data_IF_642488958212
#
_entry.id   IF_642488958212
#
_cell.length_a   1.000
_cell.length_b   1.000
_cell.length_c   1.000
_cell.angle_alpha   90.00
_cell.angle_beta   90.00
_cell.angle_gamma   90.00
#
_symmetry.space_group_name_H-M   'P 1'
#
loop_
_entity.id
_entity.type
_entity.pdbx_description
1 polymer ?
#
# COMPACT_ATOMS: atom_id res chain seq x y z
N UNK A 1 1.10 22.77 14.08
CA UNK A 1 0.84 23.02 13.24
C UNK A 1 1.24 24.58 11.78
N UNK A 2 2.12 25.06 12.31
CA UNK A 2 2.86 26.28 11.70
C UNK A 2 3.46 25.79 10.31
N UNK A 3 4.03 24.74 10.66
CA UNK A 3 5.14 24.26 9.31
C UNK A 3 4.37 23.83 8.54
N UNK A 4 3.41 22.74 8.47
CA UNK A 4 2.54 21.82 7.26
C UNK A 4 1.80 22.74 6.56
N UNK A 5 1.09 23.70 7.39
CA UNK A 5 0.26 24.61 6.39
C UNK A 5 0.99 25.85 5.90
N UNK A 6 2.34 26.32 6.88
CA UNK A 6 2.95 27.48 5.75
C UNK A 6 3.45 26.72 4.49
N UNK A 7 4.01 25.40 4.65
CA UNK A 7 5.09 25.10 3.45
C UNK A 7 4.22 24.08 2.87
N UNK A 8 3.53 23.65 3.21
CA UNK A 8 2.41 22.28 2.13
C UNK A 8 1.17 22.85 1.87
N UNK A 9 0.30 24.24 3.13
CA UNK A 9 -1.08 24.21 2.46
C UNK A 9 -1.75 24.29 1.96
N UNK A 10 -0.82 24.92 0.41
CA UNK A 10 -1.96 24.51 -0.83
C UNK A 10 -1.58 23.78 -1.89
N UNK A 11 -0.54 22.30 -1.29
CA UNK A 11 -0.69 20.92 -1.85
C UNK A 11 -2.26 20.24 -1.68
N UNK A 12 -2.40 19.60 -2.76
CA UNK A 12 -3.24 18.39 -2.95
C UNK A 12 -3.01 17.70 -2.18
N UNK A 13 -4.22 17.04 -1.40
CA UNK A 13 -4.20 16.03 -0.85
C UNK A 13 -5.16 14.81 -0.63
N UNK A 14 -5.50 13.87 -0.92
CA UNK A 14 -6.50 12.40 -0.75
C UNK A 14 -7.01 11.99 0.74
N UNK A 15 -8.27 12.50 1.13
CA UNK A 15 -8.61 12.41 2.14
C UNK A 15 -10.04 11.40 2.11
N UNK A 16 -10.10 10.43 2.75
CA UNK A 16 -11.13 9.66 3.64
C UNK A 16 -12.35 10.13 4.16
N UNK A 17 -13.14 9.59 3.61
CA UNK A 17 -15.04 10.14 4.27
C UNK A 17 -15.33 9.98 5.78
N UNK A 18 -14.21 8.91 6.46
CA UNK A 18 -14.14 7.98 7.67
C UNK A 18 -12.51 7.85 7.79
N UNK A 19 -12.82 7.67 9.53
CA UNK A 19 -11.23 6.89 10.27
C UNK A 19 -11.17 5.84 10.07
N UNK A 20 -12.34 5.38 10.25
CA UNK A 20 -12.18 3.77 10.08
C UNK A 20 -12.41 3.63 8.09
N UNK A 21 -11.31 3.33 7.65
CA UNK A 21 -11.31 3.16 6.23
C UNK A 21 -12.31 2.26 5.61
N UNK A 22 -12.62 2.78 4.58
CA UNK A 22 -14.22 1.54 3.88
C UNK A 22 -13.89 1.58 2.00
N UNK A 23 -13.10 0.67 1.62
CA UNK A 23 -13.05 0.20 0.20
C UNK A 23 -13.49 -0.02 -0.45
N UNK A 24 -14.92 0.34 -0.26
CA UNK A 24 -15.75 0.60 -1.09
C UNK A 24 -16.39 1.72 -1.51
N UNK A 25 -15.51 2.73 -0.61
CA UNK A 25 -15.95 4.25 -0.88
C UNK A 25 -14.61 5.10 -1.58
N UNK A 26 -14.39 5.80 -2.44
CA UNK A 26 -13.71 6.27 -3.04
C UNK A 26 -13.32 7.33 -2.21
N UNK A 27 -12.00 8.19 -1.90
CA UNK A 27 -11.86 9.22 -0.79
C UNK A 27 -12.16 10.86 -1.98
N UNK A 28 -11.64 11.56 -1.23
CA UNK A 28 -12.20 13.32 -1.72
C UNK A 28 -10.56 13.98 -1.67
N UNK A 29 -10.53 14.92 -2.72
CA UNK A 29 -9.69 15.57 -2.82
C UNK A 29 -9.44 17.07 -2.05
N UNK A 30 -8.89 17.57 -1.33
CA UNK A 30 -8.51 18.91 -0.60
C UNK A 30 -7.51 19.21 -0.83
N UNK A 31 -7.16 20.56 -0.25
CA UNK A 31 -5.61 21.01 0.21
C UNK A 31 -5.64 20.90 1.78
N UNK A 32 -4.02 20.73 1.35
CA UNK A 32 -3.72 20.23 3.03
C UNK A 32 -4.11 21.36 3.87
N UNK A 33 -4.02 22.56 3.81
CA UNK A 33 -4.24 23.55 4.82
C UNK A 33 -6.08 23.37 5.34
N UNK A 34 -7.05 23.14 4.53
CA UNK A 34 -8.07 22.63 4.83
C UNK A 34 -8.50 21.82 5.08
N UNK A 35 -7.52 20.40 5.11
CA UNK A 35 -7.85 19.19 5.90
C UNK A 35 -7.17 19.80 7.63
N UNK A 36 -6.09 20.57 7.34
CA UNK A 36 -5.77 20.94 8.82
C UNK A 36 -6.55 21.89 9.88
N UNK A 37 -7.72 22.11 9.00
CA UNK A 37 -8.72 23.00 9.98
C UNK A 37 -9.72 22.13 10.44
N UNK A 38 -10.03 20.47 9.87
CA UNK A 38 -10.96 19.78 9.41
C UNK A 38 -10.63 18.87 10.67
N UNK A 39 -9.59 18.20 10.43
CA UNK A 39 -9.28 16.79 11.14
C UNK A 39 -9.61 16.52 12.11
N UNK A 40 -9.19 17.28 13.13
CA UNK A 40 -9.55 17.31 14.81
C UNK A 40 -11.19 16.85 14.95
N UNK A 41 -11.83 17.44 14.11
CA UNK A 41 -13.75 18.07 14.57
C UNK A 41 -14.39 17.30 13.79
N UNK A 42 -13.66 16.41 12.40
CA UNK A 42 -14.65 15.59 12.00
C UNK A 42 -14.01 14.05 11.91
N UNK A 43 -14.59 12.97 10.94
CA UNK A 43 -14.15 11.74 11.45
C UNK A 43 -13.87 11.81 9.96
N UNK A 44 -12.69 12.03 9.45
CA UNK A 44 -11.75 12.54 8.23
C UNK A 44 -10.53 11.90 8.34
N UNK A 45 -10.02 11.22 7.01
CA UNK A 45 -8.71 10.71 7.81
C UNK A 45 -7.85 10.92 5.96
N UNK A 46 -6.53 10.99 6.30
CA UNK A 46 -5.73 11.48 5.11
C UNK A 46 -4.74 10.46 4.76
N UNK A 47 -4.88 9.86 3.61
CA UNK A 47 -3.81 8.89 2.94
C UNK A 47 -3.77 9.54 1.41
N UNK A 48 -2.76 9.81 1.40
CA UNK A 48 -2.65 10.77 0.23
C UNK A 48 -0.88 10.57 -0.11
N UNK A 49 -0.42 10.13 -1.59
CA UNK A 49 0.92 10.16 -2.11
C UNK A 49 1.38 11.59 -1.63
N UNK A 50 2.78 11.57 -1.38
CA UNK A 50 3.37 12.72 -0.82
C UNK A 50 3.59 13.18 -2.15
N UNK A 51 3.58 14.53 -2.31
CA UNK A 51 3.95 15.35 -3.56
C UNK A 51 5.46 15.64 -3.75
N UNK A 52 5.80 16.24 -5.33
CA UNK A 52 7.11 16.55 -5.03
C UNK A 52 7.42 17.47 -4.55
N UNK A 53 6.95 18.41 -3.71
CA UNK A 53 7.17 19.36 -2.80
C UNK A 53 7.48 18.94 -1.33
N UNK A 54 6.43 17.89 -1.23
CA UNK A 54 6.46 16.80 0.43
C UNK A 54 8.10 16.01 0.39
N UNK A 55 8.82 15.57 -0.92
CA UNK A 55 9.59 14.38 -1.11
C UNK A 55 10.49 14.96 -1.06
N UNK A 56 11.03 16.63 -1.11
CA UNK A 56 11.85 17.15 -1.18
C UNK A 56 12.58 17.46 0.86
N UNK A 57 11.48 16.90 1.51
CA UNK A 57 11.84 17.06 2.47
C UNK A 57 11.79 15.93 3.62
N UNK A 58 11.25 14.49 2.62
CA UNK A 58 11.25 13.21 3.49
C UNK A 58 12.75 12.78 3.07
N UNK A 59 13.92 12.05 3.69
CA UNK A 59 15.20 12.09 3.94
C UNK A 59 14.81 9.81 3.80
N UNK A 60 15.83 9.65 2.77
CA UNK A 60 16.11 8.40 2.87
C UNK A 60 17.24 8.10 3.35
N UNK A 61 17.34 7.17 4.24
CA UNK A 61 18.72 6.51 5.17
C UNK A 61 19.45 6.13 4.81
N UNK A 62 20.84 6.04 4.32
CA UNK A 62 21.74 5.25 3.72
C UNK A 62 21.83 3.80 3.49
N UNK A 63 20.70 2.86 4.34
CA UNK A 63 20.97 1.77 4.38
C UNK A 63 19.87 1.44 3.29
N UNK A 64 19.02 2.83 2.36
CA UNK A 64 17.99 2.42 1.07
C UNK A 64 18.46 2.95 0.11
N UNK A 65 20.07 3.58 0.28
CA UNK A 65 20.25 4.24 -0.81
C UNK A 65 21.28 3.22 -1.51
N UNK A 66 20.98 2.14 -1.65
CA UNK A 66 22.14 1.22 -2.43
C UNK A 66 21.42 -0.61 -2.61
N UNK A 67 21.48 -1.39 -3.03
CA UNK A 67 21.30 -2.36 -3.35
C UNK A 67 20.47 -2.90 -3.62
N UNK A 68 19.73 -2.20 -4.61
CA UNK A 68 18.23 -2.03 -5.23
C UNK A 68 16.88 -1.37 -4.70
N UNK A 69 17.50 -1.07 -3.66
CA UNK A 69 16.14 -0.12 -3.04
C UNK A 69 15.69 1.08 -3.91
N UNK A 70 16.69 1.90 -4.60
CA UNK A 70 16.11 3.02 -5.17
C UNK A 70 15.81 2.73 -5.91
N UNK A 71 15.59 1.59 -6.94
CA UNK A 71 15.57 1.23 -8.18
C UNK A 71 13.95 0.38 -8.30
N UNK A 72 13.64 0.39 -6.92
CA UNK A 72 12.28 -0.78 -6.31
C UNK A 72 10.92 0.15 -5.62
N UNK A 73 11.26 1.18 -5.53
CA UNK A 73 10.69 2.48 -4.80
C UNK A 73 9.00 2.56 -5.87
N UNK A 74 8.00 1.67 -5.13
CA UNK A 74 6.78 1.97 -6.17
C UNK A 74 5.98 3.20 -5.60
N UNK A 75 5.60 3.37 -4.16
CA UNK A 75 5.05 4.66 -3.90
C UNK A 75 5.77 4.94 -2.53
N UNK A 76 5.15 5.91 -2.23
CA UNK A 76 5.19 7.15 -0.36
C UNK A 76 3.88 7.66 -1.04
N UNK A 77 3.51 7.12 0.46
CA UNK A 77 2.13 7.79 0.88
C UNK A 77 2.47 8.13 2.54
N UNK A 78 1.67 9.17 2.62
CA UNK A 78 1.53 10.20 3.89
C UNK A 78 0.27 9.49 4.65
N UNK A 79 0.18 9.21 6.03
CA UNK A 79 -0.87 8.75 6.88
C UNK A 79 -0.68 9.83 8.01
N UNK A 80 -2.35 10.42 8.22
CA UNK A 80 -2.36 11.58 9.33
C UNK A 80 -3.79 11.34 9.84
N UNK A 81 -4.13 10.89 11.10
CA UNK A 81 -4.93 11.00 11.97
C UNK A 81 -4.92 11.33 13.48
N UNK A 82 -6.07 10.40 14.32
CA UNK A 82 -5.98 11.01 15.55
C UNK A 82 -7.21 9.09 15.74
N UNK A 83 -6.45 7.99 16.70
CA UNK A 83 -7.34 6.81 17.10
C UNK A 83 -8.38 6.18 16.43
N UNK A 84 -8.11 4.69 16.16
CA UNK A 84 -9.08 3.81 16.14
C UNK A 84 -9.40 2.23 16.03
N UNK A 85 -9.63 2.11 16.71
CA UNK A 85 -10.53 0.45 17.46
C UNK A 85 -10.88 -0.51 16.53
N UNK A 86 -9.76 -1.44 16.94
CA UNK A 86 -10.92 -2.82 16.51
C UNK A 86 -11.46 -3.94 17.41
N UNK A 87 -12.74 -4.11 17.06
CA UNK A 87 -13.90 -4.74 18.01
C UNK A 87 -13.24 -6.20 18.08
N UNK A 88 -12.84 -7.01 19.08
CA UNK A 88 -12.52 -9.10 18.67
C UNK A 88 -13.27 -9.47 19.53
N UNK A 89 -14.77 -8.68 20.14
CA UNK A 89 -15.38 -9.92 20.22
C UNK A 89 -16.80 -10.33 19.13
N UNK A 90 -16.48 -9.20 18.12
CA UNK A 90 -16.88 -9.69 16.88
C UNK A 90 -16.48 -10.98 15.85
N UNK A 91 -14.97 -11.21 16.18
CA UNK A 91 -13.99 -12.23 15.32
C UNK A 91 -13.42 -13.08 16.60
N UNK A 92 -13.67 -14.47 16.75
CA UNK A 92 -12.91 -14.71 18.51
C UNK A 92 -12.29 -15.49 18.14
N UNK A 93 -12.01 -15.71 16.68
CA UNK A 93 -10.94 -16.85 15.89
C UNK A 93 -9.77 -15.77 16.15
N UNK A 94 -9.26 -14.27 16.13
CA UNK A 94 -8.23 -13.35 15.72
C UNK A 94 -7.83 -13.52 17.64
N UNK A 95 -8.55 -14.04 18.31
CA UNK A 95 -8.21 -13.87 19.72
C UNK A 95 -7.03 -15.04 19.57
N UNK A 96 -6.93 -15.74 18.85
CA UNK A 96 -5.61 -16.88 18.85
C UNK A 96 -4.42 -17.18 18.17
N UNK A 97 -4.72 -16.23 17.02
CA UNK A 97 -3.57 -15.25 16.79
C UNK A 97 -2.31 -15.00 17.15
N UNK A 98 -0.99 -15.36 16.98
CA UNK A 98 0.36 -14.92 17.54
C UNK A 98 0.36 -13.40 16.91
N UNK A 99 0.40 -12.31 17.85
CA UNK A 99 0.78 -11.30 17.06
C UNK A 99 2.15 -10.48 17.77
N UNK A 100 2.58 -9.78 17.09
CA UNK A 100 3.66 -8.74 17.91
C UNK A 100 3.27 -7.30 17.83
N UNK A 101 3.79 -6.79 18.91
CA UNK A 101 3.28 -5.57 19.41
C UNK A 101 4.00 -4.57 19.14
N UNK A 102 4.59 -3.59 18.07
CA UNK A 102 5.32 -2.29 18.32
C UNK A 102 4.94 -1.05 18.73
N UNK A 103 5.60 -0.13 19.25
CA UNK A 103 5.06 1.12 19.27
C UNK A 103 6.19 2.41 18.51
N UNK A 104 5.58 2.71 17.38
CA UNK A 104 6.66 3.35 16.45
C UNK A 104 6.28 5.39 16.78
N UNK A 105 7.85 5.50 17.55
CA UNK A 105 8.43 7.05 18.11
C UNK A 105 8.39 8.26 16.89
N UNK A 106 8.45 9.49 16.71
CA UNK A 106 8.99 10.39 16.16
C UNK A 106 10.63 9.84 15.73
N UNK A 107 11.04 9.59 14.48
CA UNK A 107 12.22 8.96 14.13
C UNK A 107 12.21 7.58 13.49
N UNK A 108 11.49 6.63 14.04
CA UNK A 108 11.73 5.46 14.15
C UNK A 108 11.36 5.07 12.68
N UNK A 109 11.53 3.79 12.34
CA UNK A 109 11.11 3.67 11.12
C UNK A 109 11.10 1.96 11.62
N UNK A 110 9.41 1.62 10.66
CA UNK A 110 9.24 0.10 11.12
C UNK A 110 9.20 -0.71 9.28
N UNK A 111 10.31 -2.13 9.35
CA UNK A 111 9.82 -2.58 8.44
C UNK A 111 8.79 -3.51 8.64
N UNK A 112 7.78 -3.49 7.82
CA UNK A 112 6.66 -4.81 7.20
C UNK A 112 6.97 -5.60 6.19
N UNK A 113 7.39 -6.97 6.72
CA UNK A 113 7.36 -8.04 5.87
C UNK A 113 6.14 -7.84 4.63
N UNK A 114 6.33 -8.27 3.00
CA UNK A 114 5.58 -8.48 2.49
C UNK A 114 4.25 -9.56 3.14
N UNK A 115 3.15 -8.93 2.73
CA UNK A 115 1.59 -10.12 3.23
C UNK A 115 2.02 -10.10 4.82
N UNK A 116 2.26 -9.29 5.58
CA UNK A 116 2.09 -8.97 6.91
C UNK A 116 0.84 -8.06 7.26
N UNK A 117 -0.21 -8.66 8.01
CA UNK A 117 -1.01 -8.44 8.24
C UNK A 117 -0.77 -7.57 9.71
N UNK A 118 -1.20 -6.15 9.26
CA UNK A 118 -0.92 -4.92 10.28
C UNK A 118 -2.03 -4.33 10.69
N UNK A 119 -2.08 -3.50 11.77
CA UNK A 119 -3.02 -2.73 12.51
C UNK A 119 -2.22 -1.55 13.14
N UNK A 120 -2.67 -0.35 13.02
CA UNK A 120 -2.26 0.35 13.08
C UNK A 120 -2.95 1.36 14.51
N UNK A 121 -2.30 1.81 15.34
CA UNK A 121 -3.66 2.42 16.55
C UNK A 121 -2.56 3.54 16.55
N UNK A 122 -3.07 5.05 15.90
CA UNK A 122 -2.15 6.19 16.52
C UNK A 122 -2.60 6.99 17.77
N UNK A 123 -1.91 7.61 18.67
CA UNK A 123 -2.36 8.09 20.31
C UNK A 123 -1.70 10.06 19.81
N UNK A 124 -2.95 10.63 19.58
CA UNK A 124 -2.56 11.86 19.33
C UNK A 124 -2.76 11.90 17.79
N UNK A 125 -2.01 13.13 17.91
CA UNK A 125 -1.61 13.59 16.54
C UNK A 125 -0.67 13.20 16.12
N UNK A 126 -0.63 12.54 14.86
CA UNK A 126 0.41 11.71 14.44
C UNK A 126 1.05 12.21 12.53
N UNK A 127 2.04 11.85 12.31
CA UNK A 127 2.37 11.99 10.81
C UNK A 127 2.94 10.78 10.18
N UNK A 128 2.70 9.39 9.75
CA UNK A 128 3.19 8.42 9.41
C UNK A 128 3.57 8.59 7.60
N UNK A 129 4.26 8.08 7.34
CA UNK A 129 4.72 8.16 5.85
C UNK A 129 5.43 6.01 5.68
N UNK A 130 5.00 5.96 4.65
CA UNK A 130 5.40 4.38 4.08
C UNK A 130 6.12 4.44 3.04
N UNK A 131 6.97 3.94 2.88
CA UNK A 131 7.83 3.64 1.62
C UNK A 131 7.81 2.12 0.75
N UNK A 132 7.07 2.03 0.11
CA UNK A 132 6.15 0.97 -0.58
C UNK A 132 7.54 0.44 -1.81
N UNK A 133 8.10 -1.03 -1.72
CA UNK A 133 9.02 -1.99 -2.51
C UNK A 133 8.53 -2.98 -3.47
N UNK A 134 8.82 -2.65 -4.46
CA UNK A 134 8.27 -4.23 -5.21
C UNK A 134 9.17 -5.40 -4.75
N UNK A 135 9.30 -6.63 -4.81
CA UNK A 135 10.40 -7.51 -4.92
C UNK A 135 11.00 -7.35 -5.35
N UNK A 136 12.36 -7.26 -4.75
CA UNK A 136 13.81 -7.74 -5.78
C UNK A 136 14.54 -8.64 -5.24
N UNK A 137 16.00 -8.74 -5.96
CA UNK A 137 16.79 -9.06 -5.26
C UNK A 137 17.81 -8.48 -4.91
N UNK A 138 18.86 -8.50 -3.54
CA UNK A 138 19.76 -7.62 -3.01
C UNK A 138 20.91 -7.29 -4.15
N UNK A 139 21.27 -6.33 -4.34
CA UNK A 139 22.32 -6.17 -5.63
C UNK A 139 23.56 -5.66 -4.65
N UNK A 140 24.53 -6.51 -4.04
CA UNK A 140 25.74 -6.06 -3.06
C UNK A 140 26.80 -5.32 -3.91
N UNK A 141 26.78 -5.59 -5.11
CA UNK A 141 27.65 -4.31 -5.92
C UNK A 141 27.27 -3.28 -6.36
N UNK A 142 26.21 -3.16 -6.12
CA UNK A 142 25.41 -1.53 -5.94
C UNK A 142 25.96 -1.04 -4.95
N UNK A 143 25.80 -1.43 -3.68
CA UNK A 143 26.48 -0.62 -2.55
C UNK A 143 27.79 -0.76 -2.32
N UNK A 144 28.75 -1.89 -3.63
CA UNK A 144 30.31 -1.53 -3.53
C UNK A 144 31.05 -0.66 -4.75
N UNK A 145 30.14 0.10 -5.33
CA UNK A 145 29.99 0.82 -6.93
C UNK A 145 30.73 2.16 -6.14
N UNK A 146 29.40 2.65 -5.05
CA UNK A 146 29.95 4.30 -4.71
C UNK A 146 31.08 4.22 -3.24
N UNK A 147 32.05 5.21 -3.36
CA UNK A 147 33.21 5.36 -2.52
C UNK A 147 32.67 5.73 -1.66
N UNK A 148 31.65 6.72 -1.07
CA UNK A 148 31.07 6.70 0.15
C UNK A 148 29.59 7.14 -0.12
N UNK A 149 28.28 6.85 0.36
CA UNK A 149 27.04 7.18 0.65
C UNK A 149 26.75 8.20 1.36
N UNK A 150 26.07 9.15 1.33
CA UNK A 150 25.34 10.00 2.04
C UNK A 150 24.44 9.21 3.32
N UNK A 151 24.45 9.66 4.40
CA UNK A 151 23.83 9.49 5.34
C UNK A 151 22.24 9.39 5.22
N UNK A 152 21.98 10.28 4.13
CA UNK A 152 20.76 10.53 4.01
C UNK A 152 20.86 11.58 2.84
N UNK A 153 19.75 11.00 2.01
CA UNK A 153 19.07 11.40 0.60
C UNK A 153 17.51 12.01 0.49
N UNK A 154 17.56 13.39 0.01
CA UNK A 154 15.69 13.48 -0.60
C UNK A 154 15.50 12.53 -1.08
N UNK A 155 14.33 12.17 -0.74
CA UNK A 155 12.85 11.02 -1.55
C UNK A 155 12.74 11.45 -3.35
N UNK A 156 12.98 13.10 -3.15
CA UNK A 156 12.70 13.36 -4.46
C UNK A 156 13.76 13.15 -5.73
N UNK A 157 14.91 12.91 -4.87
CA UNK A 157 16.09 12.83 -6.01
C UNK A 157 15.77 11.04 -6.22
N UNK A 158 15.65 10.47 -6.43
CA UNK A 158 14.64 9.18 -6.66
C UNK A 158 13.05 8.92 -7.40
N UNK A 159 13.16 8.19 -8.18
CA UNK A 159 11.48 7.95 -9.14
C UNK A 159 10.88 6.65 -8.39
N UNK A 160 9.95 7.39 -7.73
CA UNK A 160 9.01 6.07 -8.12
C UNK A 160 8.34 5.74 -9.34
N UNK A 161 7.82 4.23 -8.87
CA UNK A 161 7.70 3.65 -10.39
C UNK A 161 6.43 2.99 -9.96
N UNK A 162 5.00 3.68 -10.08
CA UNK A 162 3.94 2.73 -9.97
C UNK A 162 3.79 1.49 -10.37
N UNK A 163 4.26 1.56 -11.57
CA UNK A 163 4.37 0.33 -12.31
C UNK A 163 5.06 -0.83 -11.96
N UNK A 164 5.51 -1.17 -11.05
CA UNK A 164 6.58 -1.70 -10.51
C UNK A 164 5.71 -2.19 -9.40
N UNK A 165 4.60 -2.60 -9.05
CA UNK A 165 3.62 -3.09 -8.53
C UNK A 165 2.90 -4.37 -10.04
N UNK A 166 3.05 -4.38 -10.79
CA UNK A 166 3.11 -5.19 -11.85
C UNK A 166 3.76 -6.35 -11.92
N UNK A 167 5.36 -6.05 -11.43
CA UNK A 167 6.31 -7.14 -11.17
C UNK A 167 5.63 -7.79 -9.71
N UNK A 168 5.49 -6.75 -8.39
CA UNK A 168 5.16 -7.98 -7.46
C UNK A 168 4.01 -8.42 -7.81
N UNK A 169 2.63 -7.99 -8.49
CA UNK A 169 1.56 -8.96 -8.72
C UNK A 169 1.56 -9.88 -9.56
N UNK A 170 2.67 -10.04 -10.32
CA UNK A 170 3.23 -11.33 -11.25
C UNK A 170 3.88 -12.13 -10.48
N UNK A 171 4.70 -11.73 -9.09
CA UNK A 171 5.33 -12.47 -8.74
C UNK A 171 4.42 -13.19 -6.90
N UNK A 172 3.13 -12.57 -6.84
CA UNK A 172 2.67 -13.67 -6.26
C UNK A 172 1.59 -14.57 -7.20
N UNK A 173 1.64 -14.67 -8.00
CA UNK A 173 1.26 -16.01 -8.91
C UNK A 173 2.63 -16.92 -9.07
N UNK A 174 3.12 -17.10 -8.48
CA UNK A 174 4.58 -17.74 -8.84
C UNK A 174 3.91 -18.80 -8.12
N UNK A 175 4.02 -20.15 -8.72
CA UNK A 175 3.87 -21.68 -8.15
C UNK A 175 5.31 -21.84 -7.45
N UNK A 176 4.86 -23.25 -7.03
CA UNK A 176 6.49 -24.04 -6.00
C UNK A 176 7.54 -23.79 -7.04
N UNK A 177 7.51 -24.03 -8.04
CA UNK A 177 8.65 -24.30 -9.33
C UNK A 177 8.93 -22.32 -9.48
N UNK A 178 9.03 -21.45 -9.42
CA UNK A 178 8.55 -20.05 -9.79
C UNK A 178 8.01 -20.00 -11.23
N UNK A 179 7.46 -20.63 -11.41
CA UNK A 179 6.45 -20.66 -12.85
C UNK A 179 5.22 -19.67 -12.57
N UNK A 180 5.43 -18.59 -13.24
CA UNK A 180 3.89 -17.88 -13.11
C UNK A 180 3.30 -18.03 -14.49
N UNK A 181 1.70 -18.51 -14.72
CA UNK A 181 0.89 -18.41 -15.69
C UNK A 181 0.10 -17.24 -15.93
N UNK A 182 -0.17 -17.27 -17.38
CA UNK A 182 -0.83 -15.95 -17.69
C UNK A 182 -2.38 -16.68 -17.41
N UNK A 183 -2.74 -17.72 -17.48
CA UNK A 183 -4.02 -18.39 -17.12
C UNK A 183 -4.07 -18.13 -15.74
N UNK A 184 -3.52 -18.40 -14.75
CA UNK A 184 -3.90 -17.32 -13.67
C UNK A 184 -4.02 -16.40 -13.11
N UNK A 185 -2.93 -15.51 -13.72
CA UNK A 185 -2.86 -13.84 -13.85
C UNK A 185 -4.29 -13.47 -14.09
N UNK A 186 -4.89 -14.36 -15.33
CA UNK A 186 -6.13 -13.57 -15.98
C UNK A 186 -7.51 -14.12 -15.02
N UNK A 187 -7.27 -15.42 -14.35
CA UNK A 187 -8.07 -16.03 -13.98
C UNK A 187 -8.21 -14.96 -12.48
N UNK A 188 -6.92 -14.45 -11.97
CA UNK A 188 -7.70 -13.76 -10.88
C UNK A 188 -7.70 -12.49 -10.77
N UNK A 189 -7.63 -11.93 -11.95
CA UNK A 189 -7.58 -10.07 -12.54
C UNK A 189 -9.29 -10.21 -12.81
N UNK A 190 -9.73 -11.58 -13.64
CA UNK A 190 -11.09 -11.70 -14.12
C UNK A 190 -12.10 -11.50 -12.93
N UNK A 191 -11.61 -11.86 -11.66
CA UNK A 191 -12.62 -11.92 -10.62
C UNK A 191 -13.20 -10.79 -10.33
N UNK A 192 -12.01 -9.86 -9.99
CA UNK A 192 -12.31 -8.15 -9.71
C UNK A 192 -13.04 -7.77 -10.37
N UNK A 193 -14.02 -6.90 -9.51
CA UNK A 193 -14.99 -6.08 -10.27
C UNK A 193 -14.50 -4.92 -11.50
N UNK A 194 -15.06 -4.97 -12.81
CA UNK A 194 -14.85 -4.06 -13.81
C UNK A 194 -14.03 -4.87 -14.75
N UNK A 195 -13.11 -6.40 -14.65
CA UNK A 195 -12.64 -7.07 -15.22
C UNK A 195 -13.50 -8.01 -15.73
N UNK A 196 -14.34 -8.56 -15.64
CA UNK A 196 -15.08 -9.66 -15.97
C UNK A 196 -14.65 -9.74 -17.60
N UNK A 197 -14.77 -8.81 -18.39
CA UNK A 197 -14.69 -9.49 -19.67
C UNK A 197 -13.30 -9.18 -20.12
N UNK A 198 -12.47 -9.09 -19.35
CA UNK A 198 -10.96 -9.78 -19.36
C UNK A 198 -11.02 -10.67 -20.36
N UNK A 199 -10.19 -10.68 -21.93
CA UNK A 199 -9.55 -12.09 -22.64
C UNK A 199 -8.25 -12.44 -21.96
N UNK A 200 -8.19 -13.86 -22.02
CA UNK A 200 -7.06 -14.47 -21.53
C UNK A 200 -6.12 -14.13 -22.47
N UNK A 201 -6.08 -13.58 -23.83
CA UNK A 201 -5.16 -13.52 -25.22
C UNK A 201 -4.65 -12.14 -24.84
N UNK A 202 -5.63 -11.00 -24.03
CA UNK A 202 -4.57 -10.06 -23.35
C UNK A 202 -3.44 -10.31 -22.36
N UNK A 203 -4.11 -10.90 -21.52
CA UNK A 203 -2.77 -11.51 -20.56
C UNK A 203 -1.73 -11.57 -20.93
N UNK A 204 -1.69 -12.98 -21.93
CA UNK A 204 -0.93 -13.65 -22.66
C UNK A 204 0.47 -12.28 -23.43
N UNK A 205 -0.57 -11.58 -24.03
CA UNK A 205 0.29 -10.76 -24.90
C UNK A 205 1.06 -9.80 -24.08
N UNK A 206 0.71 -9.66 -22.34
CA UNK A 206 1.48 -9.11 -21.58
C UNK A 206 2.91 -9.87 -21.58
N UNK A 207 2.67 -10.95 -21.55
CA UNK A 207 3.50 -11.88 -21.20
C UNK A 207 4.66 -12.25 -22.21
N UNK A 208 4.08 -11.18 -23.20
CA UNK A 208 4.76 -11.78 -24.18
C UNK A 208 5.73 -10.59 -24.37
N UNK A 209 4.80 -9.32 -24.40
CA UNK A 209 5.80 -7.96 -24.22
C UNK A 209 6.55 -7.77 -23.11
N UNK A 210 6.34 -8.54 -22.10
CA UNK A 210 7.85 -8.58 -21.48
C UNK A 210 8.96 -9.52 -22.05
N UNK A 211 8.49 -11.15 -21.98
CA UNK A 211 9.46 -11.69 -22.83
C UNK A 211 8.93 -12.16 -23.88
N UNK A 212 9.29 -12.00 -24.89
CA UNK A 212 9.09 -12.68 -26.33
C UNK A 212 9.04 -14.06 -26.45
N UNK A 213 8.23 -15.40 -26.83
CA UNK A 213 8.25 -16.50 -26.95
C UNK A 213 7.86 -17.02 -25.61
N UNK A 214 7.94 -16.92 -24.43
CA UNK A 214 7.21 -17.16 -23.36
C UNK A 214 5.99 -17.87 -23.36
N UNK A 215 5.41 -18.28 -24.59
CA UNK A 215 4.12 -18.61 -24.16
C UNK A 215 3.03 -18.60 -23.16
N UNK A 216 2.79 -17.41 -22.86
CA UNK A 216 1.93 -16.71 -21.60
C UNK A 216 2.84 -17.53 -20.36
N UNK A 217 4.09 -17.79 -20.10
CA UNK A 217 4.67 -18.52 -19.11
C UNK A 217 6.22 -17.43 -18.53
N UNK A 218 6.34 -17.60 -17.56
CA UNK A 218 7.57 -17.12 -16.88
C UNK A 218 7.82 -16.60 -15.71
N UNK A 219 9.36 -17.03 -15.65
CA UNK A 219 9.84 -17.60 -14.30
C UNK A 219 9.97 -16.44 -13.59
N UNK A 220 9.76 -16.25 -11.91
CA UNK A 220 10.07 -15.66 -11.17
C UNK A 220 11.34 -14.66 -11.62
N UNK A 221 12.63 -15.97 -11.38
CA UNK A 221 13.97 -15.58 -11.73
C UNK A 221 14.13 -14.63 -13.17
N UNK A 222 13.17 -14.79 -13.54
CA UNK A 222 13.06 -13.90 -15.27
C UNK A 222 12.66 -12.25 -15.33
N UNK A 223 11.63 -12.49 -14.43
CA UNK A 223 10.28 -11.61 -13.93
C UNK A 223 11.04 -10.38 -12.71
N UNK A 224 11.81 -11.06 -12.05
CA UNK A 224 12.97 -10.17 -10.88
C UNK A 224 14.53 -9.60 -11.92
N UNK A 225 14.63 -9.99 -13.16
CA UNK A 225 15.66 -9.22 -14.05
C UNK A 225 15.52 -8.59 -14.95
N UNK A 226 13.69 -8.47 -14.96
CA UNK A 226 13.33 -7.41 -16.15
C UNK A 226 13.87 -6.10 -16.10
N UNK A 227 14.13 -5.49 -17.03
CA UNK A 227 14.22 -3.93 -16.59
C UNK A 227 12.61 -3.20 -16.48
N UNK A 228 12.52 -2.48 -15.37
CA UNK A 228 12.12 -1.38 -15.25
C UNK A 228 11.14 -1.01 -15.94
N UNK A 229 11.57 -0.51 -17.16
CA UNK A 229 10.60 0.17 -18.07
C UNK A 229 10.18 -0.95 -19.18
N UNK A 230 10.30 -2.09 -18.79
CA UNK A 230 9.08 -3.43 -19.50
C UNK A 230 8.38 -3.55 -18.79
N UNK A 231 7.98 -3.17 -17.42
CA UNK A 231 6.86 -2.88 -16.68
C UNK A 231 5.80 -1.94 -17.02
N UNK A 232 6.43 -0.68 -17.05
CA UNK A 232 6.38 0.72 -17.68
C UNK A 232 5.27 0.41 -18.92
N UNK A 233 6.04 -0.37 -19.91
CA UNK A 233 5.48 -0.23 -20.96
C UNK A 233 4.44 -1.45 -20.67
N UNK A 234 4.68 -2.48 -20.47
CA UNK A 234 3.48 -3.98 -20.37
C UNK A 234 2.23 -2.89 -19.92
N UNK A 235 2.41 -2.25 -18.88
CA UNK A 235 1.53 -1.46 -18.23
C UNK A 235 0.35 -0.49 -19.08
N UNK A 236 1.35 0.37 -19.61
CA UNK A 236 0.65 1.20 -20.37
C UNK A 236 -0.07 0.54 -21.70
N UNK A 237 0.80 -0.47 -22.12
CA UNK A 237 -0.41 -1.70 -23.30
C UNK A 237 -1.24 -2.29 -22.76
N UNK A 238 -1.27 -2.66 -21.50
CA UNK A 238 -2.63 -3.01 -20.72
C UNK A 238 -3.44 -2.25 -20.66
N UNK A 239 -3.37 -0.85 -19.93
CA UNK A 239 -4.36 -0.12 -19.67
C UNK A 239 -4.94 0.28 -21.30
N UNK A 240 -4.34 0.78 -22.00
CA UNK A 240 -4.44 1.07 -23.36
C UNK A 240 -5.67 -0.19 -23.87
N UNK A 241 -5.76 -1.44 -23.58
CA UNK A 241 -6.55 -2.40 -24.00
C UNK A 241 -7.72 -2.24 -22.76
N UNK A 242 -8.15 -2.49 -21.64
CA UNK A 242 -8.67 -2.40 -21.07
C UNK A 242 -9.70 -1.17 -20.94
N UNK A 243 -9.43 0.07 -21.28
CA UNK A 243 -9.38 0.99 -20.46
C UNK A 243 -9.48 2.32 -21.57
N UNK A 244 -9.78 1.88 -23.23
CA UNK A 244 -9.64 2.54 -24.43
C UNK A 244 -10.24 4.16 -24.23
N UNK A 245 -10.69 4.19 -23.56
CA UNK A 245 -11.58 5.73 -23.18
C UNK A 245 -10.82 6.34 -22.67
N UNK A 246 -9.81 6.14 -21.89
CA UNK A 246 -9.03 7.16 -20.74
C UNK A 246 -7.40 7.55 -21.48
N UNK A 247 -7.15 7.09 -22.85
CA UNK A 247 -5.82 7.76 -23.23
C UNK A 247 -5.39 8.74 -23.12
N UNK A 248 -6.15 9.85 -22.80
CA UNK A 248 -5.60 11.40 -22.69
C UNK A 248 -5.59 11.60 -21.73
N UNK A 249 -5.69 11.24 -20.24
CA UNK A 249 -5.32 12.04 -19.37
C UNK A 249 -3.82 11.50 -18.85
N UNK A 250 -3.32 10.45 -19.45
CA UNK A 250 -1.98 9.38 -18.77
C UNK A 250 -0.98 10.52 -19.42
N UNK A 251 -0.90 11.91 -20.09
CA UNK A 251 0.51 11.99 -20.44
C UNK A 251 1.27 13.11 -19.32
N UNK A 252 2.58 12.52 -18.93
CA UNK A 252 3.50 13.66 -18.56
C UNK A 252 3.70 14.00 -17.46
N UNK A 253 2.33 14.06 -16.58
CA UNK A 253 2.51 14.41 -15.06
C UNK A 253 2.49 13.23 -14.23
N UNK A 254 3.05 12.70 -13.35
CA UNK A 254 2.84 11.61 -13.11
C UNK A 254 1.35 11.01 -12.36
N UNK A 255 0.55 9.76 -13.60
CA UNK A 255 -0.72 9.96 -13.51
C UNK A 255 -1.00 9.24 -11.74
N UNK A 256 -1.77 10.39 -11.14
CA UNK A 256 -2.88 9.83 -10.10
C UNK A 256 -3.67 8.22 -10.32
N UNK A 257 -2.87 7.50 -9.88
CA UNK A 257 -3.52 6.54 -9.16
C UNK A 257 -4.49 6.61 -8.22
N UNK A 258 -5.46 7.01 -8.17
CA UNK A 258 -7.03 6.88 -7.16
C UNK A 258 -7.22 5.68 -7.31
N UNK A 259 -6.98 5.15 -5.98
CA UNK A 259 -7.29 4.13 -5.11
C UNK A 259 -7.55 2.30 -5.84
N UNK A 260 -6.90 1.72 -7.04
CA UNK A 260 -7.45 0.64 -7.42
C UNK A 260 -5.71 -0.03 -7.74
N UNK A 261 -4.96 0.43 -7.00
CA UNK A 261 -3.51 -0.12 -7.51
C UNK A 261 -3.26 -1.57 -6.62
N UNK A 262 -3.34 -2.59 -7.38
CA UNK A 262 -2.87 -3.57 -7.33
C UNK A 262 -2.28 -3.90 -5.25
N UNK A 263 -3.66 -3.81 -4.59
CA UNK A 263 -3.65 -4.53 -3.09
C UNK A 263 -3.19 -5.60 -3.13
N UNK A 264 -2.40 -6.49 -2.63
CA UNK A 264 -1.98 -7.67 -2.12
C UNK A 264 -3.55 -8.33 -1.59
N UNK A 265 -3.71 -9.41 -2.39
CA UNK A 265 -4.32 -10.46 -1.29
C UNK A 265 -5.76 -9.95 -0.52
N UNK A 266 -7.02 -9.01 -1.08
CA UNK A 266 -7.63 -9.31 -0.40
C UNK A 266 -8.20 -11.10 -0.42
N UNK A 267 -8.76 -11.25 0.98
CA UNK A 267 -9.20 -12.24 1.58
C UNK A 267 -10.11 -13.20 0.56
N UNK A 268 -9.56 -14.87 0.10
CA UNK A 268 -10.73 -15.60 0.08
C UNK A 268 -12.18 -15.14 0.57
N UNK A 269 -12.81 -15.17 0.12
CA UNK A 269 -14.55 -14.89 0.75
C UNK A 269 -14.93 -16.28 0.85
N UNK A 270 -14.58 -16.95 1.94
CA UNK A 270 -15.38 -17.89 2.53
C UNK A 270 -16.78 -18.33 2.52
N UNK A 271 -17.39 -18.13 1.69
CA UNK A 271 -18.99 -18.24 1.54
C UNK A 271 -19.74 -18.86 2.83
N UNK A 272 -19.68 -18.35 3.61
CA UNK A 272 -20.98 -18.89 4.99
C UNK A 272 -22.34 -18.43 3.92
N UNK A 273 -23.04 -19.41 3.97
CA UNK A 273 -24.47 -19.51 3.79
C UNK A 273 -25.17 -18.79 5.00
N UNK A 274 -26.44 -17.66 4.51
CA UNK A 274 -27.52 -17.30 4.83
C UNK A 274 -27.89 -18.05 5.99
N UNK A 275 -27.33 -18.11 7.33
CA UNK A 275 -28.68 -18.38 8.43
C UNK A 275 -28.87 -17.04 9.24
N UNK A 276 -29.91 -16.72 9.39
CA UNK A 276 -30.76 -15.73 9.43
C UNK A 276 -31.05 -16.93 10.99
N UNK A 277 -30.96 -15.36 12.17
CA UNK A 277 -31.72 -15.75 13.05
C UNK A 277 -32.30 -13.93 14.00
N UNK A 278 -33.29 -13.61 13.49
CA UNK A 278 -33.37 -12.81 14.49
C UNK A 278 -33.11 -12.64 15.63
N UNK A 279 -32.74 -11.63 16.45
CA UNK A 279 -32.86 -11.12 17.98
C UNK A 279 -32.81 -10.00 18.05
N UNK A 280 -33.84 -9.67 19.37
CA UNK A 280 -34.45 -8.51 19.67
C UNK A 280 -33.33 -7.81 20.86
N UNK A 281 -32.87 -6.55 20.49
CA UNK A 281 -32.69 -5.96 21.44
C UNK A 281 -33.32 -5.55 22.86
N UNK A 282 -32.89 -6.51 24.10
CA UNK A 282 -33.64 -6.51 25.50
C UNK A 282 -32.66 -5.61 26.51
N UNK A 283 -32.72 -4.27 26.19
CA UNK A 283 -31.72 -3.08 27.36
C UNK A 283 -31.60 -3.65 28.48
N UNK A 284 -30.58 -4.08 29.46
CA UNK A 284 -30.77 -4.63 30.82
C UNK A 284 -29.57 -3.68 31.40
N UNK A 285 -29.93 -2.27 32.17
CA UNK A 285 -28.92 -1.68 33.22
C UNK A 285 -28.73 -2.34 33.97
N UNK A 286 -27.13 -2.93 33.98
CA UNK A 286 -26.21 -3.55 35.16
C UNK A 286 -25.06 -3.30 35.48
N UNK A 287 -24.80 -2.22 36.59
CA UNK A 287 -23.71 -1.31 36.79
C UNK A 287 -22.81 -2.68 37.56
N UNK A 288 -21.40 -2.03 37.19
CA UNK A 288 -20.37 -2.98 37.65
C UNK A 288 -19.10 -2.36 37.91
N UNK A 289 -18.66 -1.33 38.58
CA UNK A 289 -17.20 -1.17 38.65
C UNK A 289 -16.34 -1.68 38.99
N UNK A 290 -15.32 -1.44 37.96
CA UNK A 290 -13.79 -2.28 38.35
C UNK A 290 -13.05 -1.32 39.66
N UNK A 291 -12.11 -1.88 40.39
CA UNK A 291 -11.58 -0.64 40.98
C UNK A 291 -10.17 -1.38 40.45
N UNK A 292 -9.61 0.15 40.84
CA UNK A 292 -7.95 0.51 39.97
C UNK A 292 -7.68 -0.40 41.40
N UNK A 293 -6.02 -1.06 40.85
CA UNK A 293 -5.37 -1.20 41.85
C UNK A 293 -3.73 -0.76 40.92
N UNK A 294 -3.08 -0.09 41.59
CA UNK A 294 -1.68 0.28 41.15
C UNK A 294 -0.80 -0.69 42.06
N UNK A 295 0.17 -1.04 41.67
CA UNK A 295 1.60 -1.57 42.06
C UNK A 295 2.61 -1.54 40.91
N UNK A 296 3.78 -1.65 41.08
CA UNK A 296 5.06 -1.11 39.99
C UNK A 296 5.50 -2.35 39.64
N UNK A 297 6.53 -1.88 38.51
CA UNK A 297 7.99 -2.48 38.09
C UNK A 297 8.38 -3.39 38.81
N UNK A 298 8.79 -4.69 38.22
CA UNK A 298 10.32 -5.19 38.09
C UNK A 298 10.84 -5.12 36.67
N UNK A 299 11.70 -5.00 36.99
CA UNK A 299 12.96 -5.19 35.67
C UNK A 299 13.31 -6.59 35.20
N UNK A 300 13.00 -7.06 33.69
CA UNK A 300 14.39 -7.86 33.46
C UNK A 300 14.30 -7.63 31.92
#
# INVERSE_FOLDING_TARGET
MGYLRERFGGEEVNVEHKKKENRSETGFLTNMADYLDRYEGEDIYMVSPLTPAMQREWLLPQLLLCGGFTQNLIFSYAWYNNHTIVDLLSHPGLVSVPWHRAVVWPGDCLFLPHLWIHHVTSRGRNLGVNLWLSAFMYDSEDCSAEEELPDFAPLSDYHLVPELQLKQGLLTHADDNGLVYASEVHLALSMRQGMEDLQLEAVVQIFESLKPGCQGQLRSSEIHSLPVESFVSAFRSFMSTVHPEEEDEWGDEGGEWGEGGWEGGGEEDWGYSELGDEWEEEEEEGGGGFPHDHQPHEEL
#
